data_IF_760296118227
#
_entry.id   IF_760296118227
#
_cell.length_a   1.000
_cell.length_b   1.000
_cell.length_c   1.000
_cell.angle_alpha   90.00
_cell.angle_beta   90.00
_cell.angle_gamma   90.00
#
_symmetry.space_group_name_H-M   'P 1'
#
loop_
_entity.id
_entity.type
_entity.pdbx_description
1 polymer ?
#
# COMPACT_ATOMS: atom_id res chain seq x y z
N UNK A 1 -4.91 10.89 -4.04
CA UNK A 1 -5.29 11.11 -2.50
C UNK A 1 -6.17 10.36 -2.06
N UNK A 2 -5.98 9.63 -0.86
CA UNK A 2 -6.30 8.75 0.18
C UNK A 2 -6.81 9.67 1.82
N UNK A 3 -7.83 9.78 1.78
CA UNK A 3 -8.61 10.19 3.18
C UNK A 3 -8.81 9.45 3.78
N UNK A 4 -8.13 8.54 4.95
CA UNK A 4 -8.96 7.70 5.41
C UNK A 4 -8.75 7.78 6.94
N UNK A 5 -9.27 7.74 7.91
CA UNK A 5 -9.49 7.81 8.95
C UNK A 5 -9.47 6.33 9.80
N UNK A 6 -8.61 5.67 10.88
CA UNK A 6 -8.34 4.69 11.13
C UNK A 6 -8.36 5.11 12.68
N UNK A 7 -9.27 3.97 13.66
CA UNK A 7 -9.23 4.21 15.10
C UNK A 7 -9.01 2.95 15.58
N UNK A 8 -8.37 1.73 15.35
CA UNK A 8 -7.81 1.06 15.95
C UNK A 8 -7.15 0.95 17.05
N UNK A 9 -6.44 2.02 17.23
CA UNK A 9 -5.25 2.35 17.87
C UNK A 9 -4.39 1.28 18.32
N UNK A 10 -3.65 0.65 17.09
CA UNK A 10 -2.73 -0.99 17.08
C UNK A 10 -3.34 -1.58 17.79
N UNK A 11 -4.46 -1.69 17.98
CA UNK A 11 -5.35 -2.91 18.63
C UNK A 11 -5.54 -4.36 17.36
N UNK A 12 -5.06 -5.12 17.22
CA UNK A 12 -5.34 -6.15 16.08
C UNK A 12 -6.73 -6.57 16.21
N UNK A 13 -7.46 -6.42 17.43
CA UNK A 13 -9.02 -7.17 17.59
C UNK A 13 -9.91 -5.93 17.07
N UNK A 14 -9.48 -4.49 17.07
CA UNK A 14 -10.22 -3.51 16.58
C UNK A 14 -10.28 -3.16 14.99
N UNK A 15 -9.14 -4.45 14.28
CA UNK A 15 -8.61 -3.79 12.97
C UNK A 15 -10.21 -4.26 11.82
N UNK A 16 -10.01 -2.81 11.42
CA UNK A 16 -11.26 -3.52 10.30
C UNK A 16 -10.86 -3.75 8.90
N UNK A 17 -12.09 -4.14 8.03
CA UNK A 17 -12.03 -4.52 6.37
C UNK A 17 -11.06 -3.16 6.24
N UNK A 18 -11.86 -1.49 6.07
CA UNK A 18 -10.89 -0.70 5.25
C UNK A 18 -9.62 -0.61 6.23
N UNK A 19 -8.90 -0.71 7.16
CA UNK A 19 -7.59 -1.23 7.36
C UNK A 19 -6.99 -1.61 6.73
N UNK A 20 -7.11 -3.01 6.80
CA UNK A 20 -6.39 -3.74 5.92
C UNK A 20 -6.53 -3.87 4.49
N UNK A 21 -7.46 -2.97 4.00
CA UNK A 21 -7.45 -2.94 2.24
C UNK A 21 -6.76 -2.51 1.56
N UNK A 22 -5.60 -2.98 0.50
CA UNK A 22 -5.58 -2.08 -0.29
C UNK A 22 -6.62 -1.39 -1.42
N UNK A 23 -7.18 -0.47 -1.61
CA UNK A 23 -7.78 0.28 -2.48
C UNK A 23 -6.82 -0.11 -3.98
N UNK A 24 -8.18 -0.41 -4.86
CA UNK A 24 -7.73 -1.00 -6.32
C UNK A 24 -7.43 0.30 -7.13
N UNK A 25 -7.35 1.05 -6.97
CA UNK A 25 -7.25 2.53 -7.48
C UNK A 25 -5.49 2.32 -7.15
N UNK A 26 -4.36 1.93 -6.47
CA UNK A 26 -3.02 1.85 -6.05
C UNK A 26 -2.34 1.33 -7.31
N UNK A 27 -3.31 -0.10 -8.09
CA UNK A 27 -2.90 -0.59 -9.29
C UNK A 27 -2.62 0.53 -10.47
N UNK A 28 -3.52 1.31 -10.54
CA UNK A 28 -3.57 2.42 -11.60
C UNK A 28 -2.70 3.40 -10.98
N UNK A 29 -2.35 3.70 -10.39
CA UNK A 29 -1.58 4.72 -9.94
C UNK A 29 -0.19 4.27 -9.97
N UNK A 30 0.16 2.80 -9.57
CA UNK A 30 1.44 2.21 -9.78
C UNK A 30 1.93 2.38 -11.29
N UNK A 31 1.08 1.98 -12.18
CA UNK A 31 1.12 1.46 -13.43
C UNK A 31 1.47 3.02 -14.09
N UNK A 32 1.00 4.29 -13.68
CA UNK A 32 1.13 5.56 -14.17
C UNK A 32 2.75 5.78 -13.89
N UNK A 33 3.04 5.34 -12.62
CA UNK A 33 4.31 5.71 -11.47
C UNK A 33 3.96 7.11 -11.11
N UNK A 34 2.88 7.35 -10.13
CA UNK A 34 2.13 8.28 -10.08
C UNK A 34 2.67 8.00 -8.52
N UNK A 35 3.36 8.62 -7.28
CA UNK A 35 3.37 8.36 -5.77
C UNK A 35 1.97 8.89 -5.32
N UNK A 36 1.76 7.86 -4.11
CA UNK A 36 0.64 7.86 -3.23
C UNK A 36 0.69 8.71 -2.40
N UNK A 37 -0.68 10.15 -2.52
CA UNK A 37 -0.54 10.67 -0.96
C UNK A 37 -1.42 10.09 0.08
N UNK A 38 -1.55 10.11 1.48
CA UNK A 38 -2.28 9.73 2.49
C UNK A 38 -2.46 10.17 3.28
N UNK A 39 -3.21 10.48 4.17
CA UNK A 39 -3.42 11.28 5.18
C UNK A 39 -2.87 10.14 6.20
N UNK A 40 -1.84 10.70 7.37
CA UNK A 40 -1.36 9.70 8.68
C UNK A 40 -2.26 9.22 9.27
N UNK A 41 -2.47 8.09 9.72
CA UNK A 41 -2.90 7.37 10.71
C UNK A 41 -2.34 7.06 12.00
N UNK A 42 -1.64 7.89 12.37
CA UNK A 42 -0.98 7.46 13.44
C UNK A 42 -1.32 6.50 15.00
N UNK A 43 -1.09 5.62 15.18
CA UNK A 43 -1.43 4.90 16.32
C UNK A 43 -2.18 3.93 15.68
N UNK A 44 -2.52 3.84 14.41
CA UNK A 44 -3.48 2.64 13.89
C UNK A 44 -2.92 1.71 12.67
N UNK A 45 -3.33 0.25 12.89
CA UNK A 45 -2.60 -0.60 11.81
C UNK A 45 -3.49 -0.24 10.50
N UNK A 46 -2.84 0.17 9.07
CA UNK A 46 -3.45 0.37 8.40
C UNK A 46 -2.48 -0.35 7.15
N UNK A 47 -2.77 -1.37 6.43
CA UNK A 47 -2.09 -1.88 5.83
C UNK A 47 -1.61 -1.05 4.36
N UNK A 48 -2.19 0.05 3.71
CA UNK A 48 -1.61 0.52 2.62
C UNK A 48 -0.34 1.57 3.20
N UNK A 49 -0.62 1.88 4.31
CA UNK A 49 0.10 3.08 4.96
C UNK A 49 1.29 2.28 5.56
N UNK A 50 1.68 1.35 5.48
CA UNK A 50 2.55 0.34 6.36
C UNK A 50 3.16 0.20 4.42
N UNK A 51 2.53 -0.24 3.71
CA UNK A 51 3.08 -0.63 2.30
C UNK A 51 3.49 0.88 1.73
N UNK A 52 3.17 1.93 1.58
CA UNK A 52 3.64 3.21 1.59
C UNK A 52 5.29 3.38 1.97
N UNK A 53 4.72 3.46 3.38
CA UNK A 53 6.26 3.76 4.19
C UNK A 53 7.27 2.50 3.77
N UNK A 54 6.90 1.30 3.62
CA UNK A 54 7.69 0.14 3.33
C UNK A 54 8.57 0.39 1.69
N UNK A 55 7.60 0.66 1.16
CA UNK A 55 8.16 0.64 -0.31
C UNK A 55 8.82 2.12 -0.81
N UNK A 56 8.79 3.03 -0.14
CA UNK A 56 8.63 4.52 -0.10
C UNK A 56 8.30 5.07 -1.53
N UNK A 57 6.86 4.51 -1.92
CA UNK A 57 6.12 5.32 -2.94
C UNK A 57 5.51 6.13 -3.02
N UNK A 58 5.37 7.32 -1.62
CA UNK A 58 3.97 7.88 -1.61
C UNK A 58 4.53 8.95 -0.44
N UNK A 59 3.29 9.67 -0.11
CA UNK A 59 3.59 11.16 1.04
C UNK A 59 2.57 10.68 2.01
N UNK A 60 2.82 10.76 3.69
CA UNK A 60 2.14 10.56 4.63
C UNK A 60 1.77 11.85 5.17
N UNK A 61 1.15 12.31 5.21
CA UNK A 61 0.79 13.92 5.90
C UNK A 61 -0.45 14.09 6.98
N UNK A 62 0.07 14.51 7.62
CA UNK A 62 -1.19 15.19 9.16
C UNK A 62 -2.08 16.37 8.81
N UNK A 63 -1.48 16.90 8.13
CA UNK A 63 -2.48 18.65 7.61
C UNK A 63 -2.36 18.96 6.01
N UNK A 64 -2.80 19.92 5.68
CA UNK A 64 -2.91 20.14 4.53
C UNK A 64 -1.59 21.01 4.22
N UNK A 65 -1.23 22.30 5.26
CA UNK A 65 0.21 22.91 5.59
C UNK A 65 1.39 21.84 5.23
N UNK A 66 1.54 20.91 6.02
CA UNK A 66 2.69 19.69 5.62
C UNK A 66 2.51 18.91 4.58
N UNK A 67 1.43 19.19 3.87
CA UNK A 67 1.52 18.05 2.12
C UNK A 67 1.96 19.30 1.60
N UNK A 68 1.50 20.77 1.17
CA UNK A 68 2.23 21.59 0.69
C UNK A 68 3.73 21.76 1.12
N UNK A 69 4.12 21.72 1.51
CA UNK A 69 5.62 21.55 1.93
C UNK A 69 6.32 20.47 1.19
N UNK A 70 5.64 19.10 1.52
CA UNK A 70 6.18 17.94 1.04
C UNK A 70 6.19 18.07 -0.57
N UNK A 71 5.47 18.86 -1.19
CA UNK A 71 4.80 18.51 -2.40
C UNK A 71 5.83 19.47 -3.39
N UNK A 72 6.74 20.74 -2.37
CA UNK A 72 7.10 21.55 -3.07
C UNK A 72 8.52 20.95 -3.27
N UNK A 73 9.12 19.50 -2.46
CA UNK A 73 10.42 19.22 -2.38
C UNK A 73 10.29 18.01 -3.82
N UNK A 74 10.83 18.95 -4.95
CA UNK A 74 11.30 18.20 -6.29
C UNK A 74 12.12 16.90 -6.00
N UNK A 75 13.20 16.85 -5.61
CA UNK A 75 13.97 15.46 -5.18
C UNK A 75 13.10 14.66 -4.82
N UNK A 76 12.48 14.95 -3.19
CA UNK A 76 12.03 13.78 -2.92
C UNK A 76 10.50 13.06 -3.60
N UNK A 77 9.68 13.88 -4.62
CA UNK A 77 9.01 13.72 -5.43
C UNK A 77 9.27 12.81 -6.54
N UNK A 78 10.92 13.10 -7.24
CA UNK A 78 11.18 12.46 -8.27
C UNK A 78 11.70 10.95 -7.59
N UNK A 79 12.62 11.03 -6.65
CA UNK A 79 13.02 9.52 -5.76
C UNK A 79 11.01 8.72 -5.41
N UNK A 80 10.38 9.17 -5.31
CA UNK A 80 9.20 8.14 -4.78
C UNK A 80 8.86 7.94 -6.11
N UNK A 81 8.54 8.58 -7.20
CA UNK A 81 8.50 8.38 -8.89
C UNK A 81 9.21 6.98 -8.98
N UNK A 82 10.50 7.29 -8.99
CA UNK A 82 11.74 5.92 -9.21
C UNK A 82 11.18 4.91 -8.38
N UNK A 83 10.68 4.95 -7.05
CA UNK A 83 10.71 4.30 -6.46
C UNK A 83 9.09 3.47 -6.80
N UNK A 84 7.96 3.85 -7.06
CA UNK A 84 6.88 3.48 -7.60
C UNK A 84 6.99 2.63 -9.09
N UNK A 85 7.78 3.33 -9.64
CA UNK A 85 7.75 2.82 -11.31
C UNK A 85 8.63 1.35 -10.81
N UNK A 86 9.68 1.44 -9.98
CA UNK A 86 10.36 -0.07 -9.30
C UNK A 86 9.72 -1.25 -9.10
N UNK A 87 8.93 -0.56 -8.17
CA UNK A 87 7.61 -1.64 -7.85
C UNK A 87 6.71 -1.99 -8.16
N UNK A 88 6.10 -0.76 -9.61
CA UNK A 88 4.84 -1.41 -9.99
C UNK A 88 4.19 -2.22 -10.45
N UNK A 89 5.04 -3.45 -10.78
CA UNK A 89 4.94 -5.41 -11.09
C UNK A 89 4.36 -5.64 -10.11
N UNK A 90 4.55 -5.40 -8.54
CA UNK A 90 4.34 -5.81 -7.27
C UNK A 90 2.45 -5.54 -7.23
N UNK A 91 2.09 -4.51 -8.09
CA UNK A 91 0.77 -4.29 -7.87
C UNK A 91 -0.10 -5.11 -9.12
N UNK A 92 0.40 -5.80 -9.49
CA UNK A 92 -0.34 -6.61 -10.68
C UNK A 92 -0.71 -7.79 -10.52
N UNK A 93 -1.52 -8.17 -10.97
CA UNK A 93 -2.02 -9.84 -10.83
C UNK A 93 -0.48 -10.71 -11.37
N UNK A 94 -0.04 -10.39 -12.28
CA UNK A 94 0.52 -11.28 -13.14
C UNK A 94 1.64 -11.48 -12.25
N UNK A 95 1.89 -10.50 -11.42
CA UNK A 95 3.44 -10.59 -10.19
C UNK A 95 3.30 -11.73 -9.48
N UNK A 96 1.72 -12.02 -9.04
CA UNK A 96 1.17 -12.61 -8.03
C UNK A 96 0.45 -14.24 -8.24
N UNK A 97 0.95 -13.93 -9.72
CA UNK A 97 -0.02 -15.70 -10.59
C UNK A 97 1.37 -16.37 -9.97
N UNK A 98 2.19 -16.32 -10.17
CA UNK A 98 3.09 -17.75 -9.77
C UNK A 98 2.57 -18.61 -8.12
N UNK A 99 2.61 -17.46 -7.19
CA UNK A 99 2.66 -17.74 -5.80
C UNK A 99 1.21 -18.37 -5.74
N UNK A 100 0.42 -17.83 -6.19
CA UNK A 100 -1.28 -18.29 -6.36
C UNK A 100 -1.13 -19.54 -6.66
N UNK A 101 -0.77 -19.90 -7.70
CA UNK A 101 -0.44 -21.81 -8.44
C UNK A 101 0.16 -22.40 -7.43
N UNK A 102 0.91 -22.12 -6.92
CA UNK A 102 1.88 -22.98 -5.54
C UNK A 102 0.93 -22.91 -4.29
N UNK A 103 0.05 -21.99 -3.79
CA UNK A 103 -0.90 -22.00 -3.30
C UNK A 103 -1.77 -23.06 -3.25
N UNK A 104 -1.98 -23.02 -4.36
CA UNK A 104 -3.41 -23.96 -5.07
C UNK A 104 -2.88 -25.15 -5.01
N UNK A 105 -1.26 -25.41 -5.39
CA UNK A 105 -0.74 -27.03 -5.83
C UNK A 105 -1.12 -27.48 -3.75
N UNK A 106 -0.51 -26.47 -3.58
CA UNK A 106 -0.11 -27.16 -1.55
C UNK A 106 -1.62 -27.67 -1.27
N UNK A 107 -2.60 -26.77 -1.22
CA UNK A 107 -4.48 -26.72 -0.66
C UNK A 107 -4.28 -28.19 -1.32
N UNK A 108 -4.51 -28.62 -2.79
CA UNK A 108 -4.52 -29.69 -3.16
C UNK A 108 -3.84 -31.00 -2.82
N UNK A 109 -2.52 -30.84 -2.46
CA UNK A 109 -1.82 -31.99 -1.99
C UNK A 109 -2.69 -32.05 -0.26
N UNK A 110 -2.43 -31.35 0.12
CA UNK A 110 -3.33 -31.37 1.65
C UNK A 110 -4.28 -32.08 1.53
N UNK A 111 -5.44 -31.99 0.60
CA UNK A 111 -6.71 -32.45 0.63
C UNK A 111 -6.12 -33.92 0.21
N UNK A 112 -5.79 -34.02 -0.84
CA UNK A 112 -5.35 -35.50 -1.35
C UNK A 112 -4.66 -36.63 0.06
N UNK A 113 -3.99 -36.32 1.08
CA UNK A 113 -3.22 -36.90 2.21
C UNK A 113 -4.60 -36.36 2.86
N UNK A 114 -5.79 -36.58 2.86
CA UNK A 114 -6.44 -36.57 4.06
C UNK A 114 -7.79 -37.47 3.21
#
# INVERSE_FOLDING_TARGET
MHCFNSYNNNDILKVGWDDLNIPARISTYAAAGLPVMMKNNSNALVAIQDCINKLDIGVLFDNYEELVTKLRDVEMLSRLRVNMLRHRMEFSFDYHVPQLIEFFRKVIAYKKNQ
#
